data_IF_067005389891
#
_entry.id   IF_067005389891
#
_cell.length_a   1.000
_cell.length_b   1.000
_cell.length_c   1.000
_cell.angle_alpha   90.00
_cell.angle_beta   90.00
_cell.angle_gamma   90.00
#
_symmetry.space_group_name_H-M   'P 1'
#
loop_
_entity.id
_entity.type
_entity.pdbx_description
1 polymer ?
#
# COMPACT_ATOMS: atom_id res chain seq x y z
N UNK A 1 4.65 -18.43 -6.26
CA UNK A 1 4.96 -17.07 -5.29
C UNK A 1 3.69 -16.31 -4.91
N UNK A 2 3.03 -15.84 -3.59
CA UNK A 2 2.02 -15.34 -3.20
C UNK A 2 1.33 -16.52 -2.40
N UNK A 3 0.98 -17.62 -3.47
CA UNK A 3 0.21 -18.72 -3.50
C UNK A 3 -1.46 -18.47 -3.20
N UNK A 4 -1.58 -17.19 -3.83
CA UNK A 4 -2.96 -16.69 -4.18
C UNK A 4 -3.45 -17.54 -5.85
N UNK A 5 -4.90 -17.52 -5.27
CA UNK A 5 -5.51 -18.38 -6.77
C UNK A 5 -5.96 -17.27 -7.71
N UNK A 6 -5.83 -17.52 -8.99
CA UNK A 6 -5.60 -16.67 -9.90
C UNK A 6 -7.02 -15.69 -10.48
N UNK A 7 -7.80 -16.43 -9.88
CA UNK A 7 -9.57 -15.48 -9.67
C UNK A 7 -9.14 -14.11 -8.73
N UNK A 8 -8.65 -14.33 -7.73
CA UNK A 8 -8.44 -13.93 -6.33
C UNK A 8 -7.13 -12.91 -6.92
N UNK A 9 -6.14 -13.12 -7.36
CA UNK A 9 -5.37 -11.91 -8.06
C UNK A 9 -5.78 -11.03 -8.74
N UNK A 10 -6.89 -11.54 -9.39
CA UNK A 10 -7.18 -9.99 -10.92
C UNK A 10 -8.30 -9.54 -10.07
N UNK A 11 -9.25 -9.93 -8.84
CA UNK A 11 -10.22 -8.97 -8.32
C UNK A 11 -9.59 -8.14 -7.54
N UNK A 12 -7.99 -8.92 -6.51
CA UNK A 12 -7.34 -8.03 -6.10
C UNK A 12 -6.72 -6.82 -6.55
N UNK A 13 -6.33 -7.27 -8.01
CA UNK A 13 -5.73 -6.00 -8.65
C UNK A 13 -7.12 -4.95 -8.96
N UNK A 14 -7.87 -5.00 -9.76
CA UNK A 14 -9.09 -4.36 -9.85
C UNK A 14 -9.37 -3.52 -8.53
N UNK A 15 -9.44 -4.46 -7.57
CA UNK A 15 -9.53 -3.38 -6.21
C UNK A 15 -8.82 -2.73 -5.78
N UNK A 16 -7.60 -3.13 -5.49
CA UNK A 16 -5.76 -2.28 -5.70
C UNK A 16 -6.32 -0.89 -6.74
N UNK A 17 -6.24 -1.07 -8.04
CA UNK A 17 -6.52 -0.06 -8.58
C UNK A 17 -7.35 0.86 -9.20
N UNK A 18 -8.43 0.23 -8.86
CA UNK A 18 -9.66 1.17 -8.49
C UNK A 18 -9.90 2.35 -7.14
N UNK A 19 -8.70 1.39 -5.82
CA UNK A 19 -9.23 2.09 -5.32
C UNK A 19 -10.01 1.85 -4.00
N UNK A 20 -10.45 0.66 -4.12
CA UNK A 20 -12.25 0.17 -4.16
C UNK A 20 -12.03 -1.19 -2.64
N UNK A 21 -10.80 -1.31 -2.10
CA UNK A 21 -10.99 -2.18 -1.32
C UNK A 21 -11.54 -3.19 -0.87
N UNK A 22 -12.77 -3.86 -2.12
CA UNK A 22 -13.26 -5.00 -2.05
C UNK A 22 -12.29 -6.24 -1.95
N UNK A 23 -12.02 -6.57 -0.57
CA UNK A 23 -11.48 -8.19 -0.47
C UNK A 23 -12.67 -9.22 -0.76
N UNK A 24 -11.95 -10.67 -1.45
CA UNK A 24 -12.66 -11.47 -1.89
C UNK A 24 -13.33 -12.33 -0.26
N UNK A 25 -12.28 -12.37 0.44
CA UNK A 25 -11.88 -12.89 1.42
C UNK A 25 -12.84 -12.22 2.78
N UNK A 26 -13.27 -12.79 4.02
CA UNK A 26 -13.83 -11.65 4.63
C UNK A 26 -13.12 -11.56 5.60
N UNK A 27 -11.32 -11.76 5.92
CA UNK A 27 -10.44 -11.23 6.44
C UNK A 27 -9.80 -10.58 5.96
N UNK A 28 -10.16 -10.10 4.62
CA UNK A 28 -9.44 -9.14 3.69
C UNK A 28 -8.04 -9.39 3.33
N UNK A 29 -7.14 -8.85 3.39
CA UNK A 29 -5.39 -9.21 2.78
C UNK A 29 -4.47 -9.55 4.35
N UNK A 30 -5.45 -10.13 5.28
CA UNK A 30 -4.62 -10.60 6.42
C UNK A 30 -4.14 -12.58 6.37
N UNK A 31 -4.94 -13.24 5.71
CA UNK A 31 -4.55 -14.39 5.34
C UNK A 31 -3.66 -14.94 4.05
N UNK A 32 -3.64 -13.58 3.45
CA UNK A 32 -2.25 -13.93 2.64
C UNK A 32 -1.13 -13.71 2.91
N UNK A 33 -0.12 -14.57 1.70
CA UNK A 33 1.46 -13.98 2.68
C UNK A 33 2.24 -12.73 2.81
N UNK A 34 2.98 -12.62 3.30
CA UNK A 34 3.30 -11.37 3.56
C UNK A 34 4.24 -10.59 2.17
N UNK A 35 4.43 -11.51 1.27
CA UNK A 35 4.71 -11.62 -0.22
C UNK A 35 3.67 -10.62 -1.13
N UNK A 36 2.41 -11.28 -0.75
CA UNK A 36 1.04 -10.35 -1.48
C UNK A 36 0.71 -8.80 -0.58
N UNK A 37 1.05 -9.48 0.64
CA UNK A 37 0.70 -7.81 1.11
C UNK A 37 1.47 -6.67 0.84
N UNK A 38 2.94 -6.90 0.61
CA UNK A 38 3.84 -6.18 0.22
C UNK A 38 3.72 -5.78 -1.12
N UNK A 39 3.53 -6.49 -1.99
CA UNK A 39 3.03 -6.61 -3.56
C UNK A 39 1.62 -5.24 -3.34
N UNK A 40 0.28 -5.57 -2.64
CA UNK A 40 -0.45 -4.95 -3.10
C UNK A 40 -0.15 -3.68 -2.08
N UNK A 41 0.42 -3.57 -1.10
CA UNK A 41 0.95 -1.63 -0.67
C UNK A 41 1.70 -1.70 -1.27
N UNK A 42 2.69 -1.38 -2.06
CA UNK A 42 3.33 -1.05 -2.84
C UNK A 42 2.22 -0.59 -4.56
N UNK A 43 1.59 -1.45 -4.79
CA UNK A 43 0.65 -0.90 -5.95
C UNK A 43 -0.35 0.08 -5.45
N UNK A 44 -1.14 -0.07 -4.12
CA UNK A 44 -1.81 0.85 -3.29
C UNK A 44 -0.89 2.32 -3.49
N UNK A 45 0.21 2.35 -3.10
CA UNK A 45 0.92 3.31 -2.79
C UNK A 45 1.07 4.25 -4.74
N UNK A 46 1.14 3.27 -5.57
CA UNK A 46 1.47 3.38 -6.93
C UNK A 46 -0.11 4.51 -7.22
N UNK A 47 -1.08 3.75 -7.18
CA UNK A 47 -2.31 3.73 -7.54
C UNK A 47 -3.05 5.26 -7.12
N UNK A 48 -1.97 5.65 -5.82
CA UNK A 48 -2.54 6.69 -5.16
C UNK A 48 -2.03 8.49 -5.96
N UNK A 49 -1.17 7.93 -6.15
CA UNK A 49 -0.45 9.12 -6.93
C UNK A 49 -1.04 10.09 -8.14
N UNK A 50 -0.73 11.30 -8.18
CA UNK A 50 -1.33 11.80 -9.26
C UNK A 50 -0.79 11.25 -10.63
N UNK A 51 -1.73 11.33 -11.50
CA UNK A 51 -1.35 10.37 -12.52
C UNK A 51 -1.05 11.58 -13.76
N UNK A 52 -0.17 12.94 -13.12
CA UNK A 52 0.17 13.58 -14.26
C UNK A 52 1.90 13.16 -13.98
N UNK A 53 2.29 12.56 -12.79
CA UNK A 53 3.86 12.11 -12.64
C UNK A 53 3.38 10.58 -13.50
N UNK A 54 2.90 9.89 -13.82
CA UNK A 54 3.00 8.69 -14.45
C UNK A 54 3.28 9.47 -16.57
N UNK A 55 2.31 10.64 -16.41
CA UNK A 55 2.27 11.06 -17.95
C UNK A 55 3.55 11.82 -17.98
N UNK A 56 4.17 12.14 -17.02
CA UNK A 56 5.60 12.79 -17.32
C UNK A 56 6.64 11.86 -17.39
N UNK A 57 6.68 10.86 -16.89
CA UNK A 57 7.73 9.61 -16.44
C UNK A 57 7.52 9.02 -18.55
N UNK A 58 6.04 8.88 -18.57
CA UNK A 58 6.12 8.35 -19.97
C UNK A 58 7.04 9.07 -21.15
N UNK A 59 6.75 10.46 -20.56
CA UNK A 59 7.95 11.66 -21.94
C UNK A 59 9.03 11.62 -21.24
N UNK A 60 9.14 10.86 -20.44
CA UNK A 60 11.24 10.78 -20.19
C UNK A 60 11.29 12.00 -19.45
N UNK A 61 10.19 12.89 -18.69
CA UNK A 61 10.87 14.10 -18.22
C UNK A 61 10.31 13.54 -16.36
N UNK A 62 12.01 12.57 -16.38
CA UNK A 62 12.59 12.05 -14.93
C UNK A 62 11.95 13.03 -13.67
N UNK A 63 13.22 14.25 -13.99
CA UNK A 63 13.79 15.11 -13.35
C UNK A 63 12.45 16.15 -12.47
N UNK A 64 11.26 16.39 -13.78
CA UNK A 64 9.80 17.08 -13.40
C UNK A 64 9.40 16.62 -12.96
N UNK A 65 8.47 14.90 -13.37
CA UNK A 65 8.10 14.26 -12.29
C UNK A 65 8.19 14.04 -10.95
N UNK A 66 9.56 13.82 -10.62
CA UNK A 66 9.83 13.82 -8.92
C UNK A 66 9.94 15.06 -8.57
N UNK A 67 9.89 16.49 -9.01
CA UNK A 67 9.71 17.53 -8.43
C UNK A 67 8.60 18.16 -8.21
N UNK A 68 7.50 17.27 -8.99
CA UNK A 68 6.03 17.91 -8.42
C UNK A 68 5.85 17.94 -6.88
N UNK A 69 5.40 18.69 -6.26
CA UNK A 69 5.64 19.41 -4.88
C UNK A 69 3.67 17.96 -4.31
N UNK A 70 3.27 17.97 -4.88
CA UNK A 70 2.37 16.66 -4.34
C UNK A 70 3.16 15.55 -4.27
N UNK A 71 3.48 15.03 -5.32
CA UNK A 71 3.88 13.21 -5.29
C UNK A 71 5.16 13.40 -4.22
N UNK A 72 6.08 14.35 -3.87
CA UNK A 72 6.91 14.73 -2.61
C UNK A 72 6.24 14.33 -1.42
N UNK A 73 4.78 15.28 -1.33
CA UNK A 73 4.57 15.70 0.40
C UNK A 73 3.55 14.46 0.44
N UNK A 74 3.24 13.65 -0.47
CA UNK A 74 2.69 12.49 -0.31
C UNK A 74 3.14 11.52 -0.07
N UNK A 75 4.30 11.52 -0.56
CA UNK A 75 5.62 10.01 -0.07
C UNK A 75 6.19 10.64 1.26
N UNK A 76 6.10 11.69 1.72
CA UNK A 76 6.44 12.55 2.90
C UNK A 76 5.53 12.20 4.09
N UNK A 77 4.38 12.21 3.72
CA UNK A 77 3.26 11.79 4.77
C UNK A 77 3.27 10.43 4.76
N UNK A 78 3.40 9.17 3.79
CA UNK A 78 3.33 8.12 4.10
C UNK A 78 4.44 7.81 4.89
N UNK A 79 5.59 8.32 4.53
CA UNK A 79 6.84 8.09 5.47
C UNK A 79 6.64 8.49 7.11
N UNK A 80 6.53 9.46 6.76
CA UNK A 80 6.42 10.10 8.26
C UNK A 80 5.34 9.52 9.18
N UNK A 81 3.90 8.85 8.58
CA UNK A 81 2.98 8.38 9.23
C UNK A 81 3.16 6.61 9.34
N UNK A 82 4.07 6.19 8.71
CA UNK A 82 4.76 5.03 8.79
C UNK A 82 5.58 5.16 10.07
N UNK A 83 6.17 6.41 9.95
CA UNK A 83 6.81 5.83 11.24
C UNK A 83 7.05 6.04 12.62
N UNK A 84 6.08 7.03 12.46
CA UNK A 84 5.56 7.41 13.78
C UNK A 84 4.51 6.26 14.02
N UNK A 85 3.81 6.11 13.53
CA UNK A 85 2.71 4.46 13.77
C UNK A 85 3.24 3.24 14.23
N UNK A 86 4.58 2.92 13.13
CA UNK A 86 5.56 2.04 13.90
C UNK A 86 6.24 2.18 15.36
N UNK A 87 6.41 3.52 15.10
CA UNK A 87 7.02 3.77 16.78
C UNK A 87 6.03 3.70 17.92
N UNK A 88 4.21 3.56 17.97
CA UNK A 88 3.75 3.76 18.37
C UNK A 88 2.99 2.03 18.66
N UNK A 89 2.73 1.48 17.81
CA UNK A 89 2.33 -0.26 17.57
C UNK A 89 3.48 -1.08 17.30
N UNK A 90 4.89 -0.60 17.96
CA UNK A 90 5.77 -1.96 18.14
C UNK A 90 5.71 -2.54 18.77
N UNK A 91 5.73 -3.84 18.67
CA UNK A 91 5.42 -5.46 18.80
C UNK A 91 6.72 -5.55 19.07
N UNK A 92 7.72 -6.00 20.01
CA UNK A 92 8.88 -6.62 20.38
C UNK A 92 9.11 -8.54 19.88
N UNK A 93 7.83 -8.93 19.95
CA UNK A 93 7.54 -10.38 19.84
C UNK A 93 7.03 -10.75 18.41
N UNK A 94 6.58 -9.55 17.73
CA UNK A 94 6.68 -10.15 16.18
C UNK A 94 7.63 -9.95 15.00
N UNK A 95 8.44 -9.43 15.94
CA UNK A 95 9.80 -8.22 14.79
C UNK A 95 10.01 -7.34 14.03
N UNK A 96 11.00 -6.81 13.78
CA UNK A 96 10.73 -5.29 13.07
C UNK A 96 9.98 -5.46 11.93
N UNK A 97 10.37 -6.68 11.06
CA UNK A 97 9.83 -6.26 9.72
C UNK A 97 8.55 -6.94 9.57
N UNK A 98 7.89 -7.22 10.07
CA UNK A 98 6.64 -7.93 10.02
C UNK A 98 6.31 -6.52 11.02
N UNK A 99 6.23 -6.04 12.31
CA UNK A 99 5.76 -4.64 12.23
C UNK A 99 5.53 -3.71 11.36
N UNK A 100 6.75 -3.33 10.55
CA UNK A 100 7.01 -2.24 9.40
C UNK A 100 5.97 -2.80 8.70
N UNK A 101 5.83 -4.42 7.75
CA UNK A 101 4.76 -4.38 7.19
C UNK A 101 3.35 -4.19 6.99
N UNK A 102 2.38 -4.28 8.36
CA UNK A 102 1.59 -4.49 8.54
C UNK A 102 1.05 -2.59 8.65
N UNK A 103 2.03 -1.87 9.34
CA UNK A 103 2.08 -0.25 9.60
C UNK A 103 1.97 -0.28 8.32
N UNK A 104 3.48 -0.39 7.30
CA UNK A 104 3.09 0.18 5.65
C UNK A 104 2.11 -0.16 5.20
N UNK A 105 1.02 -0.89 5.37
CA UNK A 105 0.19 -2.01 4.77
C UNK A 105 -0.61 -0.73 4.95
N UNK A 106 -1.42 -0.51 6.52
CA UNK A 106 -2.36 -0.05 7.22
C UNK A 106 -2.10 1.73 6.25
N UNK A 107 -1.25 2.42 6.77
CA UNK A 107 -1.04 3.41 6.09
C UNK A 107 -1.26 3.70 5.08
N UNK A 108 -0.30 2.45 3.42
CA UNK A 108 -0.78 2.40 2.31
C UNK A 108 -2.59 2.59 1.89
N UNK A 109 -3.02 2.15 2.98
CA UNK A 109 -4.08 1.63 2.20
C UNK A 109 -5.42 3.06 2.97
N UNK A 110 -5.12 3.71 3.99
CA UNK A 110 -5.94 4.57 4.52
C UNK A 110 -5.73 5.69 3.45
N UNK A 111 -4.17 6.04 3.43
CA UNK A 111 -3.95 7.31 2.56
C UNK A 111 -4.33 7.37 1.52
N UNK A 112 -4.32 5.69 0.70
CA UNK A 112 -4.51 5.64 -0.83
C UNK A 112 -6.23 5.53 -1.09
N UNK A 113 -6.87 5.76 0.52
CA UNK A 113 -8.19 5.33 0.95
C UNK A 113 -9.09 4.22 0.03
N UNK A 114 -8.06 2.86 -0.25
CA UNK A 114 -8.75 1.38 -0.85
C UNK A 114 -8.94 0.91 0.20
N UNK A 115 -8.69 1.08 1.31
CA UNK A 115 -9.96 0.46 2.85
C UNK A 115 -9.93 -0.70 2.64
N UNK A 116 -8.31 -1.70 2.46
CA UNK A 116 -7.93 -3.47 2.66
C UNK A 116 -7.59 -3.37 4.17
N UNK A 117 -7.36 -4.33 4.68
CA UNK A 117 -6.79 -4.47 6.20
C UNK A 117 -6.18 -5.81 6.33
N UNK A 118 -5.30 -5.62 7.32
CA UNK A 118 -4.76 -6.94 7.30
C UNK A 118 -3.97 -7.54 8.80
N UNK A 119 -4.84 -6.46 9.65
CA UNK A 119 -5.07 -6.95 10.98
C UNK A 119 -6.31 -6.07 11.56
N UNK A 120 -6.64 -6.87 12.26
CA UNK A 120 -8.20 -6.18 13.06
C UNK A 120 -7.88 -4.79 13.93
N UNK A 121 -8.55 -4.36 13.67
CA UNK A 121 -8.74 -2.57 14.04
C UNK A 121 -9.60 -2.74 15.48
N UNK A 122 -9.99 -3.81 16.10
CA UNK A 122 -10.29 -4.62 17.63
C UNK A 122 -9.47 -4.32 18.58
#
# INVERSE_FOLDING_TARGET
LGGMPVFDAVTTAFGTAGTGGFGIKNDSMAGYSPYIQWVTTVFMLLFGVNFNMYFLLLLKKWKTAFRLEEVRGYFLVVLAATGIILANAYDAAMGFFDNLRHVAFQVASIITTTGFSTVDFD
#
